data_IF_936834603454
#
_entry.id   IF_936834603454
#
_cell.length_a   1.000
_cell.length_b   1.000
_cell.length_c   1.000
_cell.angle_alpha   90.00
_cell.angle_beta   90.00
_cell.angle_gamma   90.00
#
_symmetry.space_group_name_H-M   'P 1'
#
loop_
_entity.id
_entity.type
_entity.pdbx_description
1 polymer ?
#
# COMPACT_ATOMS: atom_id res chain seq x y z
N UNK A 1 -3.72 7.69 -19.41
CA UNK A 1 -2.70 6.35 -18.86
C UNK A 1 -3.32 5.26 -18.83
N UNK A 2 -2.51 4.53 -19.25
CA UNK A 2 -2.88 3.22 -18.81
C UNK A 2 -2.47 2.29 -18.46
N UNK A 3 -1.39 2.89 -17.52
CA UNK A 3 -0.33 2.03 -17.08
C UNK A 3 -0.94 2.04 -15.35
N UNK A 4 -1.84 3.10 -15.44
CA UNK A 4 -2.24 3.48 -13.82
C UNK A 4 -3.05 2.53 -13.46
N UNK A 5 -4.44 2.32 -14.51
CA UNK A 5 -5.53 1.56 -14.90
C UNK A 5 -5.22 -0.29 -14.56
N UNK A 6 -4.54 -0.68 -15.15
CA UNK A 6 -3.71 -2.58 -14.53
C UNK A 6 -3.16 -2.18 -13.34
N UNK A 7 -2.37 -1.19 -12.76
CA UNK A 7 -1.75 -1.41 -11.23
C UNK A 7 -2.63 -1.46 -10.49
N UNK A 8 -3.77 -0.34 -10.81
CA UNK A 8 -4.91 -0.25 -9.42
C UNK A 8 -5.50 -1.44 -9.49
N UNK A 9 -6.01 -1.99 -10.66
CA UNK A 9 -7.20 -3.20 -10.78
C UNK A 9 -6.01 -4.02 -9.90
N UNK A 10 -5.08 -4.28 -9.72
CA UNK A 10 -3.88 -5.67 -9.18
C UNK A 10 -4.33 -5.56 -7.62
N UNK A 11 -4.45 -4.07 -6.91
CA UNK A 11 -4.67 -3.95 -5.92
C UNK A 11 -5.80 -3.40 -5.05
N UNK A 12 -6.91 -2.77 -5.67
CA UNK A 12 -8.18 -2.34 -5.33
C UNK A 12 -8.72 -3.20 -4.86
N UNK A 13 -8.76 -4.37 -4.92
CA UNK A 13 -9.49 -5.63 -3.98
C UNK A 13 -8.92 -5.83 -2.59
N UNK A 14 -7.68 -5.16 -2.10
CA UNK A 14 -7.24 -5.19 -1.00
C UNK A 14 -7.31 -3.67 -0.33
N UNK A 15 -7.85 -2.85 -1.00
CA UNK A 15 -8.07 -1.46 -0.26
C UNK A 15 -8.83 -1.66 1.32
N UNK A 16 -7.87 -0.74 1.69
CA UNK A 16 -8.54 -0.77 3.22
C UNK A 16 -8.67 -2.28 3.91
N UNK A 17 -7.93 -3.05 3.18
CA UNK A 17 -8.62 -4.46 3.84
C UNK A 17 -7.42 -5.02 4.78
N UNK A 18 -7.56 -6.23 4.65
CA UNK A 18 -6.29 -7.15 5.56
C UNK A 18 -4.40 -6.79 5.25
N UNK A 19 -3.83 -7.16 6.05
CA UNK A 19 -2.44 -6.86 5.68
C UNK A 19 -2.17 -7.89 5.49
N UNK A 20 -1.60 -8.14 4.35
CA UNK A 20 -1.01 -9.73 3.63
C UNK A 20 0.05 -9.56 4.19
N UNK A 21 0.83 -10.88 3.45
CA UNK A 21 2.48 -11.26 3.78
C UNK A 21 2.65 -11.83 2.53
N UNK A 22 4.05 -11.27 1.70
CA UNK A 22 4.22 -11.92 0.90
C UNK A 22 5.10 -11.09 0.28
N UNK A 23 5.51 -11.41 -1.24
CA UNK A 23 6.25 -10.81 -2.05
C UNK A 23 5.53 -9.91 -2.86
N UNK A 24 6.17 -8.66 -2.96
CA UNK A 24 5.36 -7.36 -4.06
C UNK A 24 5.21 -7.55 -5.64
N UNK A 25 5.42 -7.29 -6.33
CA UNK A 25 5.27 -7.08 -7.92
C UNK A 25 6.97 -6.69 -8.06
N UNK A 26 7.74 -7.47 -8.94
CA UNK A 26 8.87 -6.64 -9.34
C UNK A 26 9.17 -5.23 -9.38
N UNK A 27 7.58 -4.80 -9.98
CA UNK A 27 7.71 -2.90 -10.77
C UNK A 27 8.17 -2.50 -9.52
N UNK A 28 7.76 -2.87 -7.83
CA UNK A 28 7.69 -2.00 -6.96
C UNK A 28 8.93 -1.61 -6.45
N UNK A 29 9.84 -3.07 -6.59
CA UNK A 29 11.62 -2.85 -6.51
C UNK A 29 11.83 -3.37 -4.95
N UNK A 30 10.59 -3.74 -4.38
CA UNK A 30 10.59 -4.19 -3.19
C UNK A 30 10.75 -5.64 -3.34
N UNK A 31 11.81 -6.28 -2.51
CA UNK A 31 12.30 -7.28 -3.04
C UNK A 31 12.00 -8.09 -1.38
N UNK A 32 11.83 -9.54 -1.36
CA UNK A 32 12.20 -10.25 0.01
C UNK A 32 10.63 -10.62 0.41
N UNK A 33 10.29 -11.28 1.73
CA UNK A 33 8.90 -11.52 2.00
C UNK A 33 8.68 -9.88 2.66
N UNK A 34 7.12 -9.34 2.73
CA UNK A 34 6.96 -8.41 4.10
C UNK A 34 5.62 -8.25 3.71
N UNK A 35 5.21 -7.38 4.93
CA UNK A 35 4.06 -7.46 5.41
C UNK A 35 3.13 -6.43 4.67
N UNK A 36 2.42 -6.22 3.80
CA UNK A 36 1.74 -5.02 2.94
C UNK A 36 0.08 -4.96 2.99
N UNK A 37 -0.18 -3.58 3.06
CA UNK A 37 -1.06 -2.87 3.21
C UNK A 37 -1.66 -1.95 2.09
N UNK A 38 -2.66 -2.16 1.56
CA UNK A 38 -3.17 -1.06 0.46
C UNK A 38 -4.22 -0.06 1.01
N UNK A 39 -3.78 0.98 1.03
CA UNK A 39 -4.32 2.20 1.77
C UNK A 39 -5.19 3.46 0.85
N UNK A 40 -6.61 3.33 0.49
CA UNK A 40 -7.17 3.52 -0.29
C UNK A 40 -7.31 4.91 0.15
N UNK A 41 -7.42 6.59 -0.16
CA UNK A 41 -7.84 7.62 0.04
C UNK A 41 -6.44 8.59 -0.31
N UNK A 42 -6.71 9.95 0.23
CA UNK A 42 -6.01 10.98 0.12
C UNK A 42 -4.71 10.82 0.50
N UNK A 43 -3.28 11.58 -0.14
CA UNK A 43 -2.35 11.11 0.62
C UNK A 43 -2.36 12.03 1.34
N UNK A 44 -2.55 13.34 1.74
CA UNK A 44 -2.72 14.13 2.93
C UNK A 44 -3.35 13.03 4.39
N UNK A 45 -3.69 12.17 4.44
CA UNK A 45 -4.17 11.23 5.06
C UNK A 45 -3.75 10.08 5.53
N UNK A 46 -2.28 9.85 4.86
CA UNK A 46 -1.60 8.92 4.70
C UNK A 46 -1.17 8.24 5.82
N UNK A 47 -0.21 9.83 6.47
CA UNK A 47 0.21 9.42 7.54
C UNK A 47 -1.02 8.87 8.72
N UNK A 48 -1.67 9.44 8.50
CA UNK A 48 -2.85 9.20 9.62
C UNK A 48 -4.15 8.18 10.01
N UNK A 49 -4.22 8.15 8.69
CA UNK A 49 -5.02 6.80 8.21
C UNK A 49 -4.13 5.70 7.77
N UNK A 50 -3.53 5.81 6.62
CA UNK A 50 -2.67 4.55 5.96
C UNK A 50 -1.48 4.26 7.04
N UNK A 51 -0.51 4.72 7.41
CA UNK A 51 0.01 4.09 8.14
C UNK A 51 -0.53 3.74 9.82
N UNK A 52 -1.34 4.24 10.61
CA UNK A 52 -1.19 4.16 11.46
C UNK A 52 -2.58 2.58 11.40
N UNK A 53 -3.29 2.80 10.61
CA UNK A 53 -3.92 1.33 10.39
C UNK A 53 -3.43 -0.01 10.03
N UNK A 54 -2.21 0.20 9.11
CA UNK A 54 -1.10 -0.65 8.61
C UNK A 54 -0.60 -1.16 9.79
N UNK A 55 0.20 -0.33 10.77
CA UNK A 55 0.52 -0.08 11.85
C UNK A 55 -0.09 -1.52 13.19
N UNK A 56 -1.52 -0.85 13.10
CA UNK A 56 -2.39 -1.75 14.35
C UNK A 56 -2.78 -2.99 13.73
N UNK A 57 -2.87 -2.98 12.80
CA UNK A 57 -3.19 -4.64 11.77
C UNK A 57 -1.71 -5.43 11.85
N UNK A 58 -0.86 -4.48 11.29
CA UNK A 58 0.18 -5.27 11.87
C UNK A 58 0.75 -6.04 12.99
N UNK A 59 0.41 -5.34 14.20
CA UNK A 59 0.63 -5.91 15.49
C UNK A 59 -0.37 -6.93 15.63
N UNK A 60 -1.50 -6.56 15.25
CA UNK A 60 -3.00 -7.62 15.51
C UNK A 60 -2.82 -9.30 14.96
N UNK A 61 -1.52 -8.85 13.56
CA UNK A 61 -1.42 -10.19 13.29
C UNK A 61 -0.10 -10.84 14.25
N UNK A 62 0.47 -10.09 15.25
CA UNK A 62 1.70 -10.63 15.45
C UNK A 62 3.04 -10.90 14.72
N UNK A 63 3.04 -9.63 13.80
CA UNK A 63 4.14 -9.83 12.78
C UNK A 63 5.68 -8.90 13.45
N UNK A 64 6.56 -9.00 12.84
CA UNK A 64 7.96 -8.85 13.60
C UNK A 64 8.55 -8.03 12.35
N UNK A 65 9.08 -7.02 12.70
CA UNK A 65 10.12 -6.09 11.74
C UNK A 65 11.15 -6.76 11.25
N UNK A 66 11.80 -6.88 10.33
CA UNK A 66 13.40 -6.92 9.80
C UNK A 66 13.60 -6.34 8.94
N UNK A 67 13.65 -4.55 9.06
CA UNK A 67 13.91 -3.98 8.22
C UNK A 67 13.19 -2.51 8.79
N UNK A 68 13.18 -1.72 7.72
CA UNK A 68 12.66 -0.13 7.95
C UNK A 68 11.24 -0.53 6.66
N UNK A 69 10.32 0.31 7.10
CA UNK A 69 8.92 -0.15 6.45
C UNK A 69 9.21 1.24 4.98
N UNK A 70 8.65 0.93 3.86
CA UNK A 70 7.54 2.22 3.04
C UNK A 70 6.72 2.04 2.16
N UNK A 71 6.82 2.64 1.55
CA UNK A 71 5.53 2.89 0.69
C UNK A 71 5.62 2.92 -1.10
N UNK A 72 4.86 2.35 -1.52
CA UNK A 72 4.63 2.09 -2.78
C UNK A 72 3.06 2.95 -3.31
N UNK A 73 3.51 3.99 -3.99
CA UNK A 73 2.46 4.63 -4.74
C UNK A 73 2.21 3.74 -5.97
N UNK A 74 1.03 3.13 -6.55
CA UNK A 74 -0.01 2.27 -7.27
C UNK A 74 0.09 3.36 -8.38
N UNK A 75 -0.51 4.45 -8.35
CA UNK A 75 -0.60 6.03 -9.21
C UNK A 75 -0.31 7.01 -8.43
N UNK A 76 0.39 7.66 -9.61
CA UNK A 76 0.69 8.65 -8.88
C UNK A 76 -0.93 9.47 -9.47
N UNK A 77 -0.88 10.90 -8.78
CA UNK A 77 -1.96 12.06 -8.63
C UNK A 77 -2.22 12.20 -10.09
N UNK A 78 -1.40 12.22 -11.13
CA UNK A 78 -1.27 12.49 -12.99
C UNK A 78 -2.34 11.76 -13.24
N UNK A 79 -2.50 10.73 -13.07
CA UNK A 79 -3.09 9.78 -13.77
C UNK A 79 -5.09 9.91 -13.65
N UNK A 80 -5.24 10.43 -11.98
CA UNK A 80 -6.41 10.92 -11.55
C UNK A 80 -6.82 12.30 -11.63
N UNK A 81 -8.25 12.17 -11.65
CA UNK A 81 -8.59 13.62 -11.56
C UNK A 81 -8.66 14.21 -10.62
N UNK A 82 -9.08 15.53 -10.02
CA UNK A 82 -9.03 16.04 -8.85
C UNK A 82 -10.12 15.51 -7.83
N UNK A 83 -10.97 14.66 -8.72
CA UNK A 83 -12.16 14.53 -7.40
C UNK A 83 -12.05 13.19 -7.46
N UNK A 84 -11.34 12.73 -7.57
CA UNK A 84 -10.86 10.98 -7.60
C UNK A 84 -9.74 10.46 -7.00
N UNK A 85 -9.10 11.84 -6.18
CA UNK A 85 -7.89 11.10 -5.32
C UNK A 85 -7.92 10.23 -4.12
N UNK A 86 -9.91 10.61 -3.71
CA UNK A 86 -9.78 9.60 -2.56
C UNK A 86 -9.75 8.22 -3.22
N UNK A 87 -9.52 7.62 -3.93
CA UNK A 87 -9.67 6.47 -4.79
C UNK A 87 -8.17 6.26 -4.70
N UNK A 88 -6.84 6.85 -5.04
CA UNK A 88 -5.53 6.93 -4.47
C UNK A 88 -5.45 5.77 -4.23
N UNK A 89 -4.24 4.70 -4.31
CA UNK A 89 -3.69 3.77 -3.53
C UNK A 89 -2.35 3.59 -3.56
N UNK A 90 -2.01 3.81 -2.00
CA UNK A 90 -0.69 3.34 -1.99
C UNK A 90 -0.59 2.04 -0.96
N UNK A 91 0.51 1.48 -1.64
CA UNK A 91 0.91 0.00 -0.60
C UNK A 91 2.23 0.27 -0.02
N UNK A 92 1.30 0.30 1.68
CA UNK A 92 2.29 0.44 2.67
C UNK A 92 3.08 -1.11 2.83
N UNK A 93 4.31 -1.05 2.99
CA UNK A 93 4.99 -2.47 3.31
C UNK A 93 6.17 -2.27 4.49
N UNK A 94 6.57 -3.46 4.74
CA UNK A 94 7.24 -3.56 6.03
C UNK A 94 8.41 -5.17 5.76
N UNK A 95 9.03 -5.35 5.44
CA UNK A 95 10.16 -6.50 5.78
C UNK A 95 9.86 -7.08 6.71
N UNK A 96 9.70 -8.59 6.83
CA UNK A 96 9.54 -9.41 7.84
C UNK A 96 10.05 -10.20 8.05
N UNK A 97 10.54 -10.91 9.11
CA UNK A 97 10.58 -12.02 9.87
C UNK A 97 10.70 -12.88 9.48
#
# INVERSE_FOLDING_TARGET
MTCCTNVHKQFDKFANGKVQVGELPEWTHVNGKVAWYVYQGPYSELGTKGFSTFWKKFREAKLEMDGPPGDVYVCSPECHEEDKQTKMLTVIWCPIK
#
